data_IF_577962150220
#
_entry.id   IF_577962150220
#
_cell.length_a   1.000
_cell.length_b   1.000
_cell.length_c   1.000
_cell.angle_alpha   90.00
_cell.angle_beta   90.00
_cell.angle_gamma   90.00
#
_symmetry.space_group_name_H-M   'P 1'
#
loop_
_entity.id
_entity.type
_entity.pdbx_description
1 polymer ?
#
# COMPACT_ATOMS: atom_id res chain seq x y z
N UNK A 1 24.72 8.95 16.25
CA UNK A 1 24.29 8.79 16.01
C UNK A 1 23.18 7.46 15.94
N UNK A 2 21.83 7.52 15.82
CA UNK A 2 21.19 6.73 16.14
C UNK A 2 20.96 5.56 14.99
N UNK A 3 21.23 4.22 15.21
CA UNK A 3 21.24 3.40 14.11
C UNK A 3 19.68 3.29 13.35
N UNK A 4 20.23 3.18 12.45
CA UNK A 4 18.48 3.27 11.02
C UNK A 4 17.76 2.27 11.55
N UNK A 5 16.98 2.44 12.09
CA UNK A 5 15.46 1.09 12.36
C UNK A 5 15.03 0.52 11.26
N UNK A 6 15.81 -0.92 11.06
CA UNK A 6 14.89 -1.40 9.77
C UNK A 6 14.10 -2.08 10.18
N UNK A 7 12.69 -2.25 9.24
CA UNK A 7 11.11 -3.20 9.48
C UNK A 7 11.61 -4.29 8.25
N UNK A 8 11.29 -5.35 9.11
CA UNK A 8 11.17 -6.71 8.13
C UNK A 8 9.45 -5.98 7.35
N UNK A 9 9.94 -6.80 5.76
CA UNK A 9 8.68 -6.65 4.85
C UNK A 9 8.12 -7.74 4.44
N UNK A 10 6.97 -7.79 4.88
CA UNK A 10 6.19 -9.27 4.27
C UNK A 10 6.00 -9.42 3.25
N UNK A 11 6.25 -8.83 2.29
CA UNK A 11 6.06 -8.90 0.78
C UNK A 11 7.70 -9.17 0.23
N UNK A 12 8.87 -9.07 1.37
CA UNK A 12 9.74 -9.83 0.45
C UNK A 12 9.78 -11.45 0.41
N UNK A 13 9.41 -12.55 0.99
CA UNK A 13 9.22 -13.85 0.34
C UNK A 13 8.54 -13.53 -0.98
N UNK A 14 7.66 -13.04 -1.66
CA UNK A 14 7.15 -12.63 -3.00
C UNK A 14 8.57 -12.08 -3.71
N UNK A 15 9.00 -11.17 -3.08
CA UNK A 15 10.44 -10.67 -4.24
C UNK A 15 11.29 -11.48 -4.25
N UNK A 16 11.39 -12.57 -3.29
CA UNK A 16 12.21 -13.64 -3.56
C UNK A 16 11.94 -14.58 -4.34
N UNK A 17 10.58 -15.23 -4.12
CA UNK A 17 10.15 -16.06 -5.21
C UNK A 17 10.05 -15.33 -6.81
N UNK A 18 10.08 -14.08 -6.91
CA UNK A 18 9.82 -13.46 -8.26
C UNK A 18 11.11 -13.53 -8.67
N UNK A 19 12.23 -13.47 -8.31
CA UNK A 19 13.21 -13.39 -8.34
C UNK A 19 13.86 -14.61 -8.87
N UNK A 20 13.57 -16.04 -8.55
CA UNK A 20 14.04 -17.11 -8.98
C UNK A 20 12.56 -17.63 -10.52
N UNK A 21 11.94 -17.06 -10.88
CA UNK A 21 11.57 -17.50 -12.10
C UNK A 21 11.03 -16.46 -13.38
N UNK A 22 11.74 -15.27 -12.80
CA UNK A 22 10.93 -13.78 -13.58
C UNK A 22 12.28 -13.62 -13.74
N UNK A 23 12.97 -13.17 -15.31
CA UNK A 23 14.20 -12.21 -15.46
C UNK A 23 14.15 -10.74 -15.20
N UNK A 24 13.06 -9.96 -14.93
CA UNK A 24 13.27 -8.31 -14.86
C UNK A 24 12.04 -8.81 -13.46
N UNK A 25 11.88 -8.52 -12.50
CA UNK A 25 11.57 -7.79 -11.29
C UNK A 25 11.42 -6.22 -10.93
N UNK A 26 10.28 -5.87 -10.62
CA UNK A 26 9.80 -4.65 -10.01
C UNK A 26 9.77 -4.18 -9.14
N UNK A 27 10.21 -3.42 -8.21
CA UNK A 27 9.75 -3.46 -6.74
C UNK A 27 9.03 -1.49 -7.08
N UNK A 28 7.83 -1.74 -6.96
CA UNK A 28 7.02 -0.50 -7.57
C UNK A 28 6.27 -0.16 -5.94
N UNK A 29 6.40 1.08 -5.45
CA UNK A 29 5.41 1.71 -5.26
C UNK A 29 6.17 3.26 -4.52
N UNK A 30 5.10 4.03 -3.49
CA UNK A 30 5.58 5.48 -3.07
C UNK A 30 7.07 5.74 -2.70
N UNK A 31 7.39 6.76 -3.05
CA UNK A 31 8.93 7.10 -2.72
C UNK A 31 8.89 6.95 -1.07
N UNK A 32 10.15 6.84 0.22
CA UNK A 32 10.49 6.60 0.97
C UNK A 32 9.94 5.73 1.29
N UNK A 33 8.96 4.67 1.23
CA UNK A 33 8.21 3.36 1.33
C UNK A 33 9.42 2.45 1.52
N UNK A 34 10.76 2.13 1.26
CA UNK A 34 11.55 1.74 1.67
C UNK A 34 12.33 0.61 0.29
N UNK A 35 12.03 1.04 -1.01
CA UNK A 35 11.98 0.11 -1.78
C UNK A 35 13.76 -0.20 -2.07
N UNK A 36 14.82 0.73 -2.44
CA UNK A 36 16.36 0.35 -2.75
C UNK A 36 16.39 -0.56 -1.22
N UNK A 37 16.77 0.20 0.04
CA UNK A 37 16.54 -1.02 1.09
C UNK A 37 16.22 -2.43 0.56
N UNK A 38 15.04 -2.84 0.41
CA UNK A 38 14.37 -3.70 0.61
C UNK A 38 15.04 -4.70 -0.70
N UNK A 39 15.39 -3.83 -1.51
CA UNK A 39 16.46 -4.66 -3.24
C UNK A 39 17.71 -5.02 -2.64
N UNK A 40 18.37 -3.93 -1.78
CA UNK A 40 19.87 -4.39 -1.31
C UNK A 40 20.21 -5.29 -0.40
N UNK A 41 18.70 -5.14 0.87
CA UNK A 41 18.76 -6.27 1.38
C UNK A 41 18.79 -7.78 1.32
N UNK A 42 17.52 -7.66 0.20
CA UNK A 42 17.01 -9.24 -0.27
C UNK A 42 18.49 -9.57 -1.29
N UNK A 43 19.04 -8.69 -2.20
CA UNK A 43 19.73 -9.00 -3.25
C UNK A 43 21.46 -9.19 -2.48
N UNK A 44 21.71 -8.43 -1.48
CA UNK A 44 23.00 -8.85 -0.99
C UNK A 44 23.17 -9.23 0.33
N UNK A 45 23.29 -10.31 0.32
CA UNK A 45 22.89 -10.76 1.76
C UNK A 45 24.12 -10.21 2.85
N UNK A 46 25.41 -9.93 2.43
CA UNK A 46 26.06 -9.23 2.71
C UNK A 46 26.65 -7.68 2.91
N UNK A 47 25.65 -7.04 1.99
CA UNK A 47 25.44 -5.67 2.08
C UNK A 47 26.05 -5.32 3.87
N UNK A 48 27.41 -4.26 3.72
CA UNK A 48 27.29 -3.62 5.19
C UNK A 48 26.32 -3.19 6.15
N UNK A 49 26.09 -3.84 7.21
CA UNK A 49 24.88 -3.18 7.61
C UNK A 49 25.67 -1.90 8.73
N UNK A 50 25.70 -0.87 8.44
CA UNK A 50 26.20 0.45 9.17
C UNK A 50 26.24 0.00 10.34
N UNK A 51 27.79 -0.64 10.75
CA UNK A 51 27.67 -0.84 11.80
C UNK A 51 28.20 -2.40 12.26
N UNK A 52 28.65 -2.82 11.08
CA UNK A 52 28.77 -4.55 11.35
C UNK A 52 28.45 -5.42 12.36
N UNK A 53 26.92 -5.22 12.67
CA UNK A 53 25.94 -6.38 13.45
C UNK A 53 24.73 -6.22 12.35
N UNK A 54 24.10 -7.62 11.46
CA UNK A 54 23.19 -7.58 11.48
C UNK A 54 22.36 -7.50 12.81
N UNK A 55 20.88 -6.64 12.73
CA UNK A 55 20.12 -6.13 13.25
C UNK A 55 19.73 -7.95 14.14
N UNK A 56 20.03 -7.96 15.32
CA UNK A 56 19.54 -8.98 16.20
C UNK A 56 18.09 -8.73 16.51
N UNK A 57 17.22 -9.59 15.11
CA UNK A 57 16.11 -9.57 15.43
C UNK A 57 15.72 -10.91 16.65
N UNK A 58 15.81 -10.86 17.68
CA UNK A 58 15.73 -11.69 18.67
C UNK A 58 15.53 -13.10 18.13
N UNK A 59 16.90 -14.06 18.26
CA UNK A 59 16.58 -15.29 18.03
C UNK A 59 15.84 -15.92 17.12
N UNK A 60 16.64 -16.53 15.97
CA UNK A 60 16.39 -17.37 14.61
C UNK A 60 15.61 -16.13 13.66
N UNK A 61 16.33 -15.06 12.79
CA UNK A 61 15.94 -15.60 11.58
C UNK A 61 15.95 -16.52 10.90
N UNK A 62 14.91 -17.17 10.25
CA UNK A 62 14.79 -18.53 9.83
C UNK A 62 15.88 -18.07 8.31
N UNK A 63 16.01 -19.61 8.87
CA UNK A 63 16.88 -19.65 7.22
C UNK A 63 15.81 -20.38 6.47
N UNK A 64 15.05 -19.37 5.63
CA UNK A 64 14.15 -19.65 4.61
C UNK A 64 15.03 -20.91 3.65
N UNK A 65 14.42 -22.03 3.57
CA UNK A 65 15.51 -23.23 3.14
C UNK A 65 16.02 -22.99 1.87
N UNK A 66 15.85 -21.59 1.25
CA UNK A 66 16.41 -21.05 0.02
C UNK A 66 17.94 -21.38 -0.10
N UNK A 67 18.62 -21.86 -1.23
CA UNK A 67 19.94 -22.03 -1.28
C UNK A 67 20.44 -20.47 -1.09
N UNK A 68 21.52 -20.21 -0.63
CA UNK A 68 22.02 -18.78 -0.25
C UNK A 68 23.61 -18.96 -1.62
N UNK A 69 23.34 -19.31 -2.58
CA UNK A 69 23.97 -19.63 -3.68
C UNK A 69 24.39 -17.76 -3.87
N UNK A 70 25.87 -17.28 -3.94
CA UNK A 70 26.08 -16.39 -3.65
C UNK A 70 25.53 -15.14 -4.89
N UNK A 71 24.45 -14.90 -4.52
CA UNK A 71 23.68 -13.91 -5.36
C UNK A 71 24.44 -12.21 -5.11
N UNK A 72 25.52 -11.99 -6.28
CA UNK A 72 25.92 -10.36 -6.10
C UNK A 72 25.32 -9.86 -7.12
N UNK A 73 24.63 -9.10 -6.67
CA UNK A 73 24.20 -7.75 -7.78
C UNK A 73 25.24 -6.99 -7.86
N UNK A 74 25.17 -6.04 -8.99
CA UNK A 74 25.47 -5.28 -9.20
C UNK A 74 24.27 -4.38 -8.78
N UNK A 75 24.95 -3.06 -7.79
CA UNK A 75 23.97 -1.55 -7.74
C UNK A 75 24.06 -0.29 -8.62
N UNK A 76 23.06 0.37 -9.87
CA UNK A 76 23.26 1.48 -10.16
C UNK A 76 22.20 2.36 -10.01
N UNK A 77 22.03 3.66 -9.78
CA UNK A 77 20.95 4.20 -9.64
C UNK A 77 21.02 5.49 -10.23
N UNK A 78 20.03 5.66 -10.44
CA UNK A 78 19.78 6.75 -11.93
C UNK A 78 19.21 8.15 -10.93
N UNK A 79 19.30 8.25 -9.95
CA UNK A 79 19.66 9.42 -9.31
C UNK A 79 21.30 10.04 -9.43
N UNK A 80 21.91 9.25 -9.02
CA UNK A 80 23.38 9.49 -9.54
C UNK A 80 23.56 10.38 -11.32
N UNK A 81 23.56 11.65 -10.97
CA UNK A 81 23.81 12.13 -12.85
C UNK A 81 24.82 11.37 -13.73
N UNK A 82 26.11 10.80 -13.06
CA UNK A 82 26.88 10.19 -14.39
C UNK A 82 26.75 8.82 -14.98
N UNK A 83 25.94 8.01 -14.05
CA UNK A 83 24.73 6.94 -14.36
C UNK A 83 23.92 6.87 -15.00
N UNK A 84 22.79 8.04 -14.42
CA UNK A 84 22.16 8.74 -15.47
C UNK A 84 22.14 8.81 -16.68
N UNK A 85 23.31 9.76 -17.15
CA UNK A 85 23.41 10.16 -18.27
C UNK A 85 24.47 9.37 -19.28
N UNK A 86 25.21 8.69 -18.78
CA UNK A 86 25.85 7.21 -19.48
C UNK A 86 24.62 6.33 -20.08
N UNK A 87 23.52 6.17 -19.19
CA UNK A 87 22.37 5.24 -19.83
C UNK A 87 22.00 5.92 -20.76
N UNK A 88 21.41 6.80 -20.77
CA UNK A 88 20.65 7.96 -21.63
C UNK A 88 21.40 7.72 -22.75
N UNK A 89 22.91 8.16 -22.86
CA UNK A 89 23.69 8.54 -24.05
C UNK A 89 23.78 6.98 -25.05
N UNK A 90 24.29 5.87 -24.34
CA UNK A 90 23.97 4.46 -25.22
C UNK A 90 23.17 3.52 -23.99
N UNK A 91 21.91 3.22 -24.01
CA UNK A 91 20.74 2.66 -23.25
C UNK A 91 21.74 0.79 -23.87
N UNK A 92 21.44 0.35 -24.97
CA UNK A 92 21.91 -0.89 -25.08
C UNK A 92 23.57 -1.04 -24.90
N UNK A 93 24.35 -0.59 -24.87
CA UNK A 93 26.05 -0.61 -24.50
C UNK A 93 25.59 -0.47 -23.26
N UNK A 94 24.78 0.35 -22.39
CA UNK A 94 25.41 0.34 -20.79
C UNK A 94 24.44 -0.68 -20.34
N UNK A 95 23.40 -1.32 -21.02
CA UNK A 95 23.02 -2.84 -20.34
C UNK A 95 23.78 -4.13 -20.85
N UNK A 96 24.54 -3.92 -21.96
CA UNK A 96 25.43 -4.78 -22.10
C UNK A 96 26.15 -5.26 -21.45
N UNK A 97 26.97 -4.32 -21.00
CA UNK A 97 28.22 -4.12 -20.25
C UNK A 97 27.76 -4.24 -18.69
N UNK A 98 26.39 -4.24 -18.02
CA UNK A 98 26.18 -4.62 -16.59
C UNK A 98 26.70 -6.14 -16.35
N UNK A 99 26.72 -6.17 -15.36
CA UNK A 99 26.97 -7.63 -14.52
C UNK A 99 25.64 -8.50 -14.49
N UNK A 100 25.72 -10.00 -14.38
CA UNK A 100 25.07 -11.16 -14.90
C UNK A 100 23.47 -10.39 -14.31
N UNK A 101 23.53 -10.34 -12.84
CA UNK A 101 22.42 -9.65 -11.91
C UNK A 101 22.64 -8.39 -11.41
N UNK A 102 21.82 -7.43 -11.90
CA UNK A 102 22.05 -6.29 -11.26
C UNK A 102 20.46 -5.41 -10.84
N UNK A 103 20.49 -4.87 -9.78
CA UNK A 103 19.94 -3.85 -9.38
C UNK A 103 19.94 -2.12 -9.66
N UNK A 104 18.84 -1.74 -10.40
CA UNK A 104 18.90 -0.33 -11.68
C UNK A 104 17.49 0.21 -10.85
N UNK A 105 18.12 1.33 -9.71
CA UNK A 105 17.42 1.82 -9.37
C UNK A 105 16.90 3.03 -9.45
N UNK A 106 15.18 3.57 -9.34
CA UNK A 106 14.89 4.99 -9.98
C UNK A 106 14.71 4.62 -11.40
N UNK A 107 14.38 3.45 -12.21
CA UNK A 107 14.58 3.69 -13.49
C UNK A 107 13.60 4.05 -14.29
N UNK A 108 12.63 4.41 -13.80
CA UNK A 108 11.96 5.37 -14.58
C UNK A 108 12.66 7.02 -15.11
N UNK A 109 13.76 7.28 -14.60
CA UNK A 109 14.91 8.14 -15.08
C UNK A 109 14.99 8.09 -16.30
N UNK A 110 15.01 6.77 -16.50
CA UNK A 110 15.96 6.63 -17.95
C UNK A 110 14.87 5.79 -18.83
N UNK A 111 13.78 5.89 -19.36
CA UNK A 111 12.99 5.05 -20.08
C UNK A 111 13.29 4.59 -21.21
N UNK A 112 14.77 4.84 -21.73
CA UNK A 112 14.71 4.33 -22.92
C UNK A 112 15.58 3.08 -22.54
N UNK A 113 15.69 2.31 -21.31
CA UNK A 113 16.31 1.09 -20.85
C UNK A 113 15.45 0.05 -20.59
N UNK A 114 14.05 0.85 -21.08
CA UNK A 114 13.47 -0.73 -21.06
C UNK A 114 13.14 -1.31 -22.24
N UNK A 115 13.57 -0.68 -23.52
CA UNK A 115 13.64 -1.45 -24.56
C UNK A 115 14.74 -2.47 -25.11
N UNK A 116 15.97 -1.71 -24.20
CA UNK A 116 17.52 -2.52 -23.88
C UNK A 116 17.50 -3.79 -23.53
N UNK A 117 16.30 -3.29 -22.19
CA UNK A 117 15.94 -4.65 -21.10
C UNK A 117 15.49 -5.67 -21.82
N UNK A 118 14.85 -5.08 -22.56
CA UNK A 118 14.06 -6.08 -23.27
C UNK A 118 14.93 -6.94 -24.34
N UNK A 119 15.46 -6.06 -25.00
CA UNK A 119 16.30 -6.99 -25.93
C UNK A 119 17.35 -7.90 -25.39
N UNK A 120 17.93 -7.74 -24.17
CA UNK A 120 18.58 -8.61 -23.60
C UNK A 120 18.11 -9.77 -23.08
N UNK A 121 17.18 -9.60 -22.57
CA UNK A 121 15.87 -10.86 -22.11
C UNK A 121 15.51 -11.79 -23.27
N UNK A 122 15.56 -11.15 -24.06
CA UNK A 122 14.91 -12.07 -25.58
C UNK A 122 16.20 -13.04 -25.74
N UNK A 123 17.33 -12.52 -25.59
CA UNK A 123 18.44 -12.98 -26.02
C UNK A 123 18.74 -13.76 -24.99
N UNK A 124 18.94 -13.65 -23.83
CA UNK A 124 19.06 -14.76 -22.65
C UNK A 124 18.10 -14.49 -21.50
N UNK A 125 17.24 -15.43 -21.10
CA UNK A 125 16.32 -15.36 -20.25
C UNK A 125 16.98 -16.06 -19.09
N UNK A 126 17.59 -15.46 -18.09
CA UNK A 126 17.96 -15.24 -16.89
C UNK A 126 16.97 -14.76 -15.96
N UNK A 127 16.58 -15.89 -14.91
CA UNK A 127 15.83 -15.61 -13.86
C UNK A 127 16.58 -14.76 -13.15
N UNK A 128 15.86 -13.32 -12.28
CA UNK A 128 16.78 -12.38 -11.62
C UNK A 128 17.50 -11.68 -11.89
N UNK A 129 17.60 -11.62 -13.15
CA UNK A 129 18.71 -10.66 -14.12
C UNK A 129 18.72 -9.33 -13.45
N UNK A 130 17.63 -8.80 -13.52
CA UNK A 130 17.32 -7.17 -13.33
C UNK A 130 16.41 -7.06 -12.56
N UNK A 131 16.70 -6.80 -10.95
CA UNK A 131 15.90 -5.82 -10.26
C UNK A 131 15.55 -4.26 -10.82
N UNK A 132 14.55 -4.25 -10.58
CA UNK A 132 14.34 -2.46 -11.28
C UNK A 132 13.46 -1.94 -10.24
N UNK A 133 13.73 -0.63 -9.46
CA UNK A 133 12.94 0.07 -8.32
C UNK A 133 12.32 1.17 -8.74
N UNK A 134 11.06 1.63 -8.96
CA UNK A 134 10.51 2.97 -9.40
C UNK A 134 9.52 3.20 -8.36
N UNK A 135 9.38 4.52 -8.37
CA UNK A 135 8.82 5.29 -7.09
C UNK A 135 7.52 6.41 -7.84
N UNK A 136 7.38 5.92 -9.21
CA UNK A 136 6.23 7.01 -10.24
C UNK A 136 5.50 5.47 -10.52
N UNK A 137 4.43 5.59 -10.83
CA UNK A 137 3.29 4.36 -11.23
C UNK A 137 4.35 4.36 -12.90
N UNK A 138 5.26 3.59 -12.94
CA UNK A 138 5.75 3.10 -14.10
C UNK A 138 5.26 2.73 -15.08
N UNK A 139 3.49 2.06 -15.09
CA UNK A 139 2.78 1.57 -15.88
C UNK A 139 2.47 2.93 -17.29
N UNK A 140 2.38 3.95 -16.22
CA UNK A 140 2.26 4.96 -16.88
C UNK A 140 3.25 5.90 -18.31
N UNK A 141 4.56 5.33 -18.22
CA UNK A 141 5.27 5.09 -19.44
C UNK A 141 4.83 4.39 -20.50
N UNK A 142 4.63 4.80 -21.79
CA UNK A 142 3.79 3.51 -22.70
C UNK A 142 4.91 2.43 -22.73
N UNK A 143 6.42 3.24 -23.20
CA UNK A 143 7.40 2.15 -23.00
C UNK A 143 7.83 0.83 -22.58
N UNK A 144 6.95 1.08 -21.28
CA UNK A 144 7.40 0.03 -19.90
C UNK A 144 5.88 -1.11 -20.52
N UNK A 145 5.09 -0.91 -20.23
CA UNK A 145 3.84 -1.74 -20.59
C UNK A 145 4.33 -2.35 -21.98
N UNK A 146 4.57 -1.78 -22.87
CA UNK A 146 4.40 -2.35 -24.15
C UNK A 146 6.18 -3.01 -24.26
N UNK A 147 6.94 -2.66 -23.79
CA UNK A 147 8.47 -3.52 -23.85
C UNK A 147 8.65 -4.44 -22.96
N UNK A 148 8.34 -4.41 -21.58
CA UNK A 148 8.58 -5.33 -20.46
C UNK A 148 7.25 -6.78 -20.55
N UNK A 149 6.07 -6.58 -21.60
CA UNK A 149 4.74 -7.38 -21.26
C UNK A 149 5.11 -8.98 -21.38
N UNK A 150 5.01 -9.69 -20.68
CA UNK A 150 5.24 -10.78 -20.44
C UNK A 150 6.62 -11.51 -19.64
N UNK A 151 7.33 -10.21 -19.43
CA UNK A 151 8.74 -10.74 -18.93
C UNK A 151 9.17 -10.36 -17.57
N UNK A 152 8.58 -9.57 -17.11
CA UNK A 152 8.22 -8.80 -15.81
C UNK A 152 7.71 -9.32 -14.72
N UNK A 153 7.95 -9.36 -13.42
CA UNK A 153 7.30 -9.08 -12.75
C UNK A 153 6.86 -8.46 -11.32
N UNK A 154 5.81 -7.69 -11.09
CA UNK A 154 5.76 -6.63 -10.62
C UNK A 154 5.36 -6.83 -8.83
N UNK A 155 5.98 -6.23 -8.08
CA UNK A 155 6.47 -6.50 -6.43
C UNK A 155 6.00 -5.21 -5.90
N UNK A 156 4.21 -5.11 -5.53
CA UNK A 156 3.95 -3.58 -5.15
C UNK A 156 4.79 -3.61 -3.37
N UNK A 157 5.12 -2.65 -3.17
CA UNK A 157 5.79 -2.15 -2.13
C UNK A 157 4.80 -0.88 -1.28
N UNK A 158 4.26 -1.25 -0.34
CA UNK A 158 3.22 0.29 0.48
C UNK A 158 4.61 0.59 1.65
N UNK A 159 3.82 2.16 2.23
CA UNK A 159 4.04 2.13 3.81
C UNK A 159 3.75 0.88 4.60
N UNK A 160 4.72 0.99 5.74
CA UNK A 160 4.50 -0.45 6.72
C UNK A 160 3.09 -0.16 7.18
N UNK A 161 2.44 -1.35 7.48
CA UNK A 161 1.36 -1.89 8.13
C UNK A 161 1.95 -1.93 9.85
N UNK A 162 0.68 -2.16 10.36
CA UNK A 162 1.00 -2.28 11.83
C UNK A 162 1.25 -3.31 12.06
N UNK A 163 1.37 -4.58 11.38
CA UNK A 163 1.89 -5.75 11.56
C UNK A 163 3.10 -6.00 11.42
N UNK A 164 4.03 -5.24 9.93
CA UNK A 164 5.31 -5.37 9.99
C UNK A 164 5.80 -4.27 11.12
N UNK A 165 5.24 -3.14 11.82
CA UNK A 165 5.46 -2.32 13.17
C UNK A 165 6.20 -2.93 14.89
N UNK A 166 4.79 -4.10 14.88
CA UNK A 166 4.63 -5.11 15.57
C UNK A 166 5.72 -6.05 15.82
N UNK A 167 6.27 -6.69 14.22
CA UNK A 167 7.41 -7.32 14.92
C UNK A 167 7.14 -9.14 14.74
N UNK A 168 5.61 -8.64 14.60
CA UNK A 168 4.80 -10.39 14.75
C UNK A 168 5.15 -11.05 13.31
N UNK A 169 5.58 -10.35 11.89
CA UNK A 169 5.74 -11.44 11.17
C UNK A 169 7.05 -12.57 11.70
N UNK A 170 6.17 -13.63 12.09
CA UNK A 170 6.92 -14.56 12.24
C UNK A 170 6.55 -15.38 11.16
N UNK A 171 8.07 -15.71 10.45
CA UNK A 171 8.23 -16.18 9.26
C UNK A 171 7.90 -17.95 9.39
N UNK A 172 7.82 -18.51 10.04
CA UNK A 172 7.21 -19.81 11.08
C UNK A 172 5.50 -20.04 10.08
N UNK A 173 4.77 -19.02 10.45
CA UNK A 173 3.58 -18.83 10.35
C UNK A 173 3.21 -17.84 9.15
N UNK A 174 3.44 -17.64 8.18
CA UNK A 174 3.35 -16.33 7.37
C UNK A 174 1.89 -16.54 6.71
N UNK A 175 1.14 -17.76 7.10
CA UNK A 175 -0.68 -17.47 6.97
C UNK A 175 -1.28 -17.34 7.67
N UNK A 176 -0.79 -16.77 9.32
CA UNK A 176 -1.47 -16.44 10.25
C UNK A 176 -1.62 -14.84 10.47
N UNK A 177 -2.30 -14.53 9.45
CA UNK A 177 -2.92 -13.29 9.19
C UNK A 177 -4.32 -12.99 9.07
N UNK A 178 -4.92 -11.86 9.38
CA UNK A 178 -5.94 -11.47 9.04
C UNK A 178 -7.01 -11.77 7.97
N UNK A 179 -6.48 -11.87 6.64
CA UNK A 179 -7.02 -12.07 5.67
C UNK A 179 -7.14 -13.73 5.79
N UNK A 180 -6.43 -14.12 5.83
CA UNK A 180 -6.45 -15.79 5.60
C UNK A 180 -7.75 -16.21 7.22
N UNK A 181 -7.62 -15.79 8.04
CA UNK A 181 -8.90 -15.96 8.94
C UNK A 181 -10.06 -15.31 8.11
N UNK A 182 -10.48 -14.40 7.56
CA UNK A 182 -11.45 -13.67 7.31
C UNK A 182 -11.93 -14.46 5.97
N UNK A 183 -11.25 -14.82 5.53
CA UNK A 183 -11.75 -15.70 3.87
C UNK A 183 -11.80 -17.24 4.61
N UNK A 184 -11.05 -17.79 5.55
CA UNK A 184 -11.12 -19.11 6.07
C UNK A 184 -11.38 -19.85 7.47
N UNK A 185 -11.01 -20.13 8.35
CA UNK A 185 -11.60 -20.69 9.48
C UNK A 185 -12.22 -19.51 10.69
N UNK A 186 -12.20 -17.98 10.33
CA UNK A 186 -12.88 -16.60 10.97
C UNK A 186 -11.71 -16.91 11.89
N UNK A 187 -12.68 -16.16 12.83
CA UNK A 187 -12.48 -15.19 14.55
C UNK A 187 -12.90 -16.27 15.43
N UNK A 188 -12.00 -16.73 16.04
CA UNK A 188 -12.47 -18.04 17.94
C UNK A 188 -12.56 -16.01 18.62
N UNK A 189 -13.36 -17.30 19.85
CA UNK A 189 -13.55 -16.11 20.39
C UNK A 189 -12.04 -16.21 21.19
N UNK A 190 -11.55 -14.46 21.41
CA UNK A 190 -10.02 -14.23 22.03
C UNK A 190 -10.76 -12.71 22.27
N UNK A 191 -10.33 -12.47 23.82
CA UNK A 191 -9.80 -11.05 24.52
C UNK A 191 -8.53 -10.32 24.47
N UNK A 192 -8.68 -9.41 23.92
CA UNK A 192 -7.59 -8.34 23.92
C UNK A 192 -7.82 -7.75 24.93
N UNK A 193 -6.70 -6.64 25.04
CA UNK A 193 -6.53 -5.10 25.29
C UNK A 193 -7.05 -4.04 24.13
N UNK A 194 -8.15 -3.10 24.99
CA UNK A 194 -8.72 -1.88 23.84
C UNK A 194 -7.32 -0.89 23.85
N UNK A 195 -7.11 -0.98 22.53
CA UNK A 195 -6.27 -0.08 22.39
C UNK A 195 -6.37 2.16 22.55
N UNK A 196 -7.95 2.21 22.54
CA UNK A 196 -8.10 3.65 23.00
C UNK A 196 -7.44 4.82 22.14
N UNK A 197 -6.66 5.74 23.22
CA UNK A 197 -5.59 6.62 22.29
C UNK A 197 -4.85 6.51 21.59
N UNK A 198 -4.01 4.91 22.30
CA UNK A 198 -2.89 4.32 21.09
C UNK A 198 -3.72 4.28 19.05
N UNK A 199 -5.04 3.53 19.59
CA UNK A 199 -5.07 3.42 18.05
C UNK A 199 -5.35 4.99 17.61
N UNK A 200 -5.74 5.84 17.96
CA UNK A 200 -5.38 7.17 17.02
C UNK A 200 -4.50 8.07 16.95
N UNK A 201 -2.89 7.35 18.04
CA UNK A 201 -1.47 7.97 18.06
C UNK A 201 -1.58 7.09 16.34
N UNK A 202 -1.86 5.88 16.33
CA UNK A 202 -1.07 4.95 15.37
C UNK A 202 -1.76 5.78 13.62
N UNK A 203 -3.08 6.09 13.95
CA UNK A 203 -3.95 6.55 12.78
C UNK A 203 -2.88 7.83 12.41
N UNK A 204 -2.24 8.47 13.38
CA UNK A 204 -2.23 9.79 13.17
C UNK A 204 -0.51 10.00 12.60
N UNK A 205 -0.05 8.54 13.18
CA UNK A 205 1.79 8.44 12.67
C UNK A 205 1.58 8.20 11.23
N UNK A 206 1.30 7.19 10.55
CA UNK A 206 0.95 6.28 9.47
C UNK A 206 1.70 5.62 9.09
N UNK A 207 2.26 5.32 8.37
CA UNK A 207 3.11 4.38 8.08
C UNK A 207 4.53 4.55 6.86
N UNK A 208 5.19 5.41 6.80
CA UNK A 208 6.60 6.01 6.30
C UNK A 208 7.46 5.77 7.00
N UNK A 209 8.19 4.72 6.73
CA UNK A 209 9.47 4.65 7.97
C UNK A 209 10.19 5.58 7.82
N UNK A 210 10.58 7.27 7.04
CA UNK A 210 10.90 8.35 7.25
C UNK A 210 10.44 9.03 8.10
N UNK A 211 8.75 8.88 7.93
CA UNK A 211 8.12 9.61 9.26
C UNK A 211 8.04 9.38 10.83
N UNK A 212 8.25 7.95 10.50
CA UNK A 212 7.81 7.43 11.62
C UNK A 212 9.55 7.41 12.61
N UNK A 213 10.45 7.84 12.05
CA UNK A 213 12.18 7.90 12.50
C UNK A 213 11.84 9.53 13.05
N UNK A 214 11.00 10.08 13.46
CA UNK A 214 10.73 11.48 13.54
C UNK A 214 10.50 11.34 15.36
N UNK A 215 11.26 11.79 16.08
CA UNK A 215 11.55 12.11 17.27
C UNK A 215 10.29 12.74 18.06
N UNK A 216 9.56 13.31 17.59
CA UNK A 216 8.20 13.97 18.13
C UNK A 216 7.09 14.37 16.83
N UNK A 217 5.87 14.03 17.33
CA UNK A 217 4.83 14.03 16.43
C UNK A 217 4.99 15.94 15.62
N UNK A 218 5.38 17.00 16.14
CA UNK A 218 5.89 17.78 15.45
C UNK A 218 6.79 17.43 14.35
N UNK A 219 7.48 17.19 14.50
CA UNK A 219 8.46 16.63 13.19
C UNK A 219 8.10 15.71 12.65
N UNK A 220 7.14 14.85 12.77
CA UNK A 220 6.57 13.65 12.03
C UNK A 220 5.77 14.37 11.00
N UNK A 221 4.61 15.99 11.47
CA UNK A 221 3.71 16.02 10.48
C UNK A 221 4.44 17.25 9.52
N UNK A 222 5.52 17.85 9.90
CA UNK A 222 6.50 18.31 9.08
C UNK A 222 7.11 17.63 8.23
N UNK A 223 7.55 16.41 8.48
CA UNK A 223 7.75 15.43 7.69
C UNK A 223 7.16 15.51 6.09
N UNK A 224 5.47 14.91 6.41
CA UNK A 224 4.57 14.63 5.37
C UNK A 224 4.31 15.82 5.01
N UNK A 225 4.38 17.29 5.35
CA UNK A 225 3.83 18.87 4.98
C UNK A 225 5.69 18.45 3.47
N UNK A 226 6.54 18.34 3.54
CA UNK A 226 7.76 18.42 3.30
C UNK A 226 8.31 17.32 2.52
N UNK A 227 7.63 16.20 2.55
CA UNK A 227 7.50 15.09 1.47
C UNK A 227 6.06 15.31 0.18
N UNK A 228 4.92 15.84 0.76
CA UNK A 228 3.83 15.91 -0.50
C UNK A 228 4.81 17.51 -1.55
N UNK A 229 5.18 18.72 -0.56
CA UNK A 229 5.82 19.19 -1.16
C UNK A 229 7.02 18.98 -2.23
N UNK A 230 7.96 18.19 -1.81
CA UNK A 230 8.66 17.48 -2.49
C UNK A 230 8.26 16.85 -3.77
N UNK A 231 7.45 15.89 -3.71
CA UNK A 231 6.68 15.23 -4.58
C UNK A 231 6.16 16.26 -5.70
N UNK A 232 5.23 17.02 -5.42
CA UNK A 232 4.80 17.92 -6.30
C UNK A 232 5.57 19.01 -6.93
N UNK A 233 6.79 19.64 -6.95
CA UNK A 233 7.51 20.10 -7.24
C UNK A 233 8.48 19.85 -8.29
N UNK A 234 8.70 17.95 -7.98
CA UNK A 234 9.69 17.61 -8.47
C UNK A 234 8.68 16.34 -9.43
N UNK A 235 8.03 15.52 -8.72
CA UNK A 235 7.42 14.14 -9.94
C UNK A 235 6.40 14.36 -10.29
N UNK A 236 5.28 15.16 -10.02
CA UNK A 236 4.52 15.90 -10.39
C UNK A 236 4.59 16.29 -12.03
N UNK A 237 5.61 17.24 -11.99
CA UNK A 237 6.72 18.28 -13.12
C UNK A 237 7.09 17.09 -14.10
N UNK A 238 7.31 16.01 -13.96
CA UNK A 238 8.05 15.27 -14.64
C UNK A 238 6.97 14.46 -15.45
N UNK A 239 5.93 14.16 -15.05
CA UNK A 239 4.76 13.55 -15.41
C UNK A 239 3.93 13.64 -16.44
N UNK A 240 3.47 15.21 -15.90
CA UNK A 240 2.54 16.00 -16.61
C UNK A 240 2.83 17.37 -16.75
N UNK A 241 2.32 17.57 -18.30
CA UNK A 241 2.35 19.32 -19.11
C UNK A 241 1.16 19.45 -17.56
N UNK A 242 1.05 19.80 -16.79
CA UNK A 242 -0.03 20.12 -16.21
C UNK A 242 0.12 21.73 -15.72
N UNK A 243 -1.13 22.89 -15.59
CA UNK A 243 -0.53 24.05 -16.14
C UNK A 243 -0.34 24.54 -14.37
N UNK A 244 -0.83 24.57 -13.35
CA UNK A 244 -1.14 24.97 -11.92
C UNK A 244 -0.64 23.82 -11.40
N UNK A 245 -0.03 23.65 -11.33
CA UNK A 245 1.13 22.67 -9.78
C UNK A 245 0.64 23.12 -8.79
N UNK A 246 0.09 24.11 -8.13
CA UNK A 246 -0.33 24.88 -7.05
C UNK A 246 -1.48 24.36 -6.34
N UNK A 247 -2.09 23.92 -7.30
CA UNK A 247 -3.63 23.13 -7.04
C UNK A 247 -3.65 22.05 -6.54
N UNK A 248 -2.41 21.36 -6.77
CA UNK A 248 -2.41 20.14 -6.30
C UNK A 248 -2.60 19.87 -4.12
N UNK A 249 -1.46 20.17 -3.83
CA UNK A 249 -1.42 20.28 -3.07
C UNK A 249 -2.75 21.10 -1.91
N UNK A 250 -3.52 21.79 -2.68
CA UNK A 250 -5.15 22.58 -2.22
C UNK A 250 -5.71 21.11 -2.30
N UNK A 251 -5.98 20.64 -3.38
CA UNK A 251 -7.01 19.41 -3.91
C UNK A 251 -6.26 18.27 -2.65
N UNK A 252 -5.11 18.36 -2.40
CA UNK A 252 -4.95 16.89 -1.65
C UNK A 252 -5.46 17.24 -0.24
N UNK A 253 -5.54 18.47 -0.05
CA UNK A 253 -5.61 18.80 1.81
C UNK A 253 -7.29 18.59 1.55
N UNK A 254 -8.00 19.03 0.48
CA UNK A 254 -9.55 19.05 0.37
C UNK A 254 -9.84 17.33 0.18
N UNK A 255 -8.95 16.32 -0.47
CA UNK A 255 -9.22 15.34 -0.24
C UNK A 255 -9.33 14.20 0.92
N UNK A 256 -8.20 15.01 1.37
CA UNK A 256 -7.82 14.26 3.03
C UNK A 256 -8.99 14.46 4.14
N UNK A 257 -9.79 15.96 4.00
CA UNK A 257 -11.29 16.02 4.43
C UNK A 257 -12.09 14.75 3.86
N UNK A 258 -12.06 14.76 2.85
CA UNK A 258 -12.91 13.58 2.11
C UNK A 258 -12.96 11.97 2.04
N UNK A 259 -11.58 11.87 3.19
CA UNK A 259 -11.32 10.17 2.77
C UNK A 259 -12.20 9.79 3.18
N UNK A 260 -12.62 8.49 2.72
CA UNK A 260 -13.59 7.22 3.60
C UNK A 260 -15.31 7.53 2.66
N UNK A 261 -15.16 8.81 1.91
CA UNK A 261 -16.46 9.52 1.65
C UNK A 261 -16.46 9.34 -0.20
N UNK A 262 -17.88 8.88 -0.36
CA UNK A 262 -18.45 8.85 -1.99
C UNK A 262 -17.64 10.03 -2.71
N UNK A 263 -16.90 9.51 -3.74
CA UNK A 263 -15.67 10.60 -4.40
C UNK A 263 -17.21 11.33 -5.87
N UNK A 264 -17.31 12.91 -5.34
CA UNK A 264 -17.79 13.93 -6.31
C UNK A 264 -17.02 14.52 -6.59
N UNK A 265 -16.65 14.17 -7.77
CA UNK A 265 -15.97 15.08 -8.21
C UNK A 265 -16.39 16.68 -8.56
N UNK A 266 -17.43 17.10 -8.59
CA UNK A 266 -18.27 18.23 -8.79
C UNK A 266 -17.97 19.07 -7.63
N UNK A 267 -18.66 17.99 -6.42
CA UNK A 267 -18.40 19.04 -5.21
C UNK A 267 -16.99 19.33 -5.04
N UNK A 268 -15.50 18.12 -5.31
CA UNK A 268 -14.20 18.33 -5.02
C UNK A 268 -13.50 20.18 -5.81
N UNK A 269 -14.29 19.81 -7.16
CA UNK A 269 -14.18 20.85 -7.92
C UNK A 269 -14.33 22.31 -7.70
N UNK A 270 -15.47 22.45 -7.05
CA UNK A 270 -16.46 23.72 -6.65
C UNK A 270 -15.00 24.63 -6.05
N UNK A 271 -14.14 24.21 -5.21
CA UNK A 271 -13.30 25.27 -4.39
C UNK A 271 -12.08 25.62 -5.46
N UNK A 272 -12.06 25.47 -6.72
CA UNK A 272 -10.97 25.84 -7.53
C UNK A 272 -11.26 26.13 -8.31
N UNK A 273 -12.01 26.93 -9.62
CA UNK A 273 -12.73 27.15 -10.49
C UNK A 273 -12.24 26.01 -11.59
N UNK A 274 -12.45 24.80 -11.45
CA UNK A 274 -12.05 24.31 -12.32
C UNK A 274 -12.91 23.25 -13.22
N UNK A 275 -12.82 22.97 -14.35
CA UNK A 275 -13.40 21.85 -15.17
C UNK A 275 -13.37 20.79 -14.10
N UNK A 276 -14.81 19.63 -14.52
CA UNK A 276 -14.35 18.63 -14.07
C UNK A 276 -13.53 18.00 -14.21
N UNK A 277 -13.39 17.49 -15.98
CA UNK A 277 -12.45 16.75 -16.75
C UNK A 277 -10.78 17.43 -15.78
N UNK A 278 -10.41 18.53 -15.33
CA UNK A 278 -9.23 18.99 -15.15
C UNK A 278 -8.87 18.43 -13.78
N UNK A 279 -10.27 18.26 -12.92
CA UNK A 279 -9.91 18.15 -11.42
C UNK A 279 -9.80 16.15 -11.65
N UNK A 280 -10.28 15.85 -12.69
CA UNK A 280 -10.39 14.29 -13.02
C UNK A 280 -8.93 13.61 -13.06
N UNK A 281 -7.98 14.52 -14.05
CA UNK A 281 -7.17 14.57 -14.14
C UNK A 281 -5.56 14.69 -13.43
N UNK A 282 -6.02 15.77 -12.46
CA UNK A 282 -5.18 16.07 -11.14
C UNK A 282 -5.80 15.04 -10.24
N UNK A 283 -7.04 14.23 -10.13
CA UNK A 283 -7.16 12.97 -8.97
C UNK A 283 -6.23 12.04 -10.12
N UNK A 284 -6.32 11.85 -10.73
CA UNK A 284 -5.54 10.70 -11.58
C UNK A 284 -4.02 10.97 -11.33
N UNK A 285 -3.58 11.85 -11.13
CA UNK A 285 -2.14 12.11 -10.80
C UNK A 285 -1.70 11.95 -9.25
N UNK A 286 -2.70 12.22 -8.74
CA UNK A 286 -2.47 11.63 -7.39
C UNK A 286 -2.50 10.25 -7.10
N UNK A 287 -3.31 9.76 -7.75
CA UNK A 287 -3.17 8.09 -7.80
C UNK A 287 -1.85 7.76 -8.00
N UNK A 288 -1.49 8.37 -9.23
CA UNK A 288 0.00 7.93 -9.61
C UNK A 288 0.74 8.38 -8.87
N UNK A 289 0.78 9.15 -7.95
CA UNK A 289 2.05 9.79 -6.95
C UNK A 289 1.81 8.86 -6.09
N UNK A 290 0.53 8.05 -5.49
CA UNK A 290 0.56 7.06 -4.48
C UNK A 290 -0.07 7.91 -3.43
N UNK A 291 -0.65 9.22 -3.55
CA UNK A 291 -1.41 10.17 -2.51
C UNK A 291 -2.60 9.64 -2.41
N UNK A 292 -3.56 9.13 -3.58
CA UNK A 292 -5.22 8.70 -3.54
C UNK A 292 -5.13 7.83 -3.72
N UNK A 293 -6.35 6.82 -3.65
CA UNK A 293 -6.65 5.72 -4.34
C UNK A 293 -8.01 5.50 -4.30
N UNK A 294 -8.99 5.56 -4.99
CA UNK A 294 -9.81 5.01 -5.19
C UNK A 294 -10.64 3.68 -4.93
N UNK A 295 -11.33 3.38 -3.77
CA UNK A 295 -12.44 2.37 -4.14
C UNK A 295 -13.60 2.38 -4.34
N UNK A 296 -13.60 1.12 -5.74
CA UNK A 296 -14.46 1.18 -6.27
C UNK A 296 -15.76 0.71 -5.87
N UNK A 297 -16.80 0.71 -6.16
CA UNK A 297 -18.37 0.30 -5.60
C UNK A 297 -18.25 -1.57 -6.68
N UNK A 298 -18.77 -2.76 -5.52
CA UNK A 298 -18.68 -3.37 -5.39
C UNK A 298 -20.57 -4.05 -5.70
N UNK A 299 -20.93 -4.50 -6.93
CA UNK A 299 -21.98 -5.19 -6.95
C UNK A 299 -22.08 -6.54 -8.05
N UNK A 300 -23.14 -7.40 -7.82
CA UNK A 300 -23.05 -8.91 -7.79
C UNK A 300 -22.59 -9.12 -9.72
N UNK A 301 -22.96 -7.55 -10.29
CA UNK A 301 -23.13 -7.90 -12.05
C UNK A 301 -21.95 -6.94 -11.31
N UNK A 302 -20.87 -7.35 -12.39
CA UNK A 302 -19.65 -6.34 -13.15
C UNK A 302 -19.50 -5.47 -13.88
N UNK A 303 -20.44 -4.92 -14.76
CA UNK A 303 -20.37 -4.27 -15.80
C UNK A 303 -21.16 -2.88 -15.17
N UNK A 304 -22.42 -3.05 -14.13
CA UNK A 304 -22.69 -2.42 -12.95
C UNK A 304 -21.53 -1.47 -11.88
N UNK A 305 -20.11 -2.23 -11.59
CA UNK A 305 -19.61 -1.77 -10.89
C UNK A 305 -18.41 -0.28 -11.39
N UNK A 306 -18.56 -0.50 -12.79
CA UNK A 306 -17.87 0.77 -13.41
C UNK A 306 -18.48 2.31 -13.28
N UNK A 307 -19.96 2.45 -13.22
CA UNK A 307 -21.04 3.31 -13.37
C UNK A 307 -21.20 3.63 -11.96
N UNK A 308 -21.46 3.25 -10.88
CA UNK A 308 -21.33 3.89 -9.42
C UNK A 308 -20.18 4.72 -9.13
N UNK A 309 -20.30 5.28 -8.20
CA UNK A 309 -19.25 6.63 -7.58
C UNK A 309 -18.20 5.33 -6.57
N UNK A 310 -17.10 5.93 -7.00
CA UNK A 310 -16.00 5.01 -5.68
C UNK A 310 -16.03 6.20 -4.55
N UNK A 311 -15.32 5.40 -3.66
CA UNK A 311 -15.01 5.98 -1.91
C UNK A 311 -13.55 6.83 -2.84
N UNK A 312 -13.37 7.71 -2.12
CA UNK A 312 -12.05 8.18 -2.08
C UNK A 312 -11.30 8.13 -0.89
N UNK A 313 -9.66 7.63 -0.52
CA UNK A 313 -9.04 7.40 0.18
C UNK A 313 -7.73 8.01 0.35
N UNK A 314 -6.90 8.44 1.49
CA UNK A 314 -5.89 8.99 1.58
C UNK A 314 -5.06 7.50 1.17
N UNK A 315 -3.97 7.46 0.88
CA UNK A 315 -3.13 6.27 0.45
C UNK A 315 -2.49 6.21 1.56
N UNK A 316 -2.34 7.39 2.91
CA UNK A 316 -1.88 7.13 4.67
C UNK A 316 -2.56 8.51 5.09
N UNK A 317 -3.04 7.59 6.31
CA UNK A 317 -3.27 8.33 7.42
C UNK A 317 -2.34 9.65 8.47
N UNK A 318 -1.10 9.29 8.59
CA UNK A 318 -0.53 10.16 8.86
C UNK A 318 -0.61 11.67 7.52
N UNK A 319 -0.22 11.10 6.82
CA UNK A 319 -0.21 12.22 5.77
C UNK A 319 -1.40 12.85 5.40
N UNK A 320 -2.96 12.15 6.05
CA UNK A 320 -3.90 12.95 6.03
C UNK A 320 -3.89 13.56 7.33
N UNK A 321 -3.34 13.64 8.15
CA UNK A 321 -3.85 14.23 9.16
C UNK A 321 -2.60 15.63 9.46
N UNK A 322 -1.27 15.37 8.84
CA UNK A 322 -0.01 16.40 8.47
C UNK A 322 -0.64 17.22 7.72
N UNK A 323 -1.46 16.87 6.98
CA UNK A 323 -2.40 17.90 5.79
C UNK A 323 -3.64 18.94 6.32
N UNK A 324 -4.50 18.27 7.26
CA UNK A 324 -5.26 19.11 7.59
C UNK A 324 -4.67 19.54 9.09
N UNK A 325 -3.45 19.09 9.68
CA UNK A 325 -3.09 20.02 10.89
C UNK A 325 -3.74 19.30 11.86
N UNK A 326 -4.53 18.01 11.94
CA UNK A 326 -4.95 17.15 13.23
C UNK A 326 -3.67 16.30 13.70
N UNK A 327 -3.65 16.43 15.25
CA UNK A 327 -2.80 15.70 15.78
C UNK A 327 -4.26 14.78 16.34
N UNK A 328 -3.73 13.67 17.53
CA UNK A 328 -4.32 12.77 18.22
C UNK A 328 -5.59 13.64 18.93
N UNK A 329 -5.63 14.81 19.65
CA UNK A 329 -6.63 15.43 19.94
C UNK A 329 -7.26 15.97 19.42
N UNK A 330 -7.41 16.53 18.48
CA UNK A 330 -8.00 16.91 17.34
C UNK A 330 -9.21 15.88 16.69
N UNK A 331 -8.59 14.57 16.43
CA UNK A 331 -8.80 13.38 16.09
C UNK A 331 -9.87 12.63 17.17
N UNK A 332 -9.39 13.23 18.63
CA UNK A 332 -10.49 12.64 19.07
C UNK A 332 -11.57 13.26 19.98
N UNK A 333 -11.76 14.73 19.80
CA UNK A 333 -12.64 15.94 19.30
C UNK A 333 -13.73 15.58 18.81
N UNK A 334 -13.18 15.14 17.39
CA UNK A 334 -13.96 15.18 16.35
C UNK A 334 -14.07 13.85 15.78
N UNK A 335 -15.19 13.05 16.12
CA UNK A 335 -15.72 11.91 16.19
C UNK A 335 -16.28 11.92 14.92
N UNK A 336 -16.38 12.23 14.02
CA UNK A 336 -16.91 12.49 12.78
C UNK A 336 -15.39 11.76 11.56
N UNK A 337 -15.06 12.85 11.95
CA UNK A 337 -13.30 12.94 10.91
C UNK A 337 -12.56 11.61 11.84
N UNK A 338 -12.76 11.58 13.00
CA UNK A 338 -12.04 10.16 13.51
C UNK A 338 -12.33 8.91 12.56
N UNK A 339 -14.02 8.95 12.87
CA UNK A 339 -14.88 7.22 11.83
C UNK A 339 -13.81 7.43 10.31
N UNK A 340 -13.69 8.55 9.39
CA UNK A 340 -13.41 8.49 8.33
C UNK A 340 -11.77 8.12 8.08
N UNK A 341 -11.12 8.97 9.16
CA UNK A 341 -9.76 8.13 9.60
C UNK A 341 -10.04 6.73 9.27
N UNK A 342 -10.15 6.16 10.72
CA UNK A 342 -10.54 4.84 10.68
C UNK A 342 -10.51 3.90 9.83
N UNK A 343 -11.48 4.04 9.02
CA UNK A 343 -12.30 3.77 8.04
C UNK A 343 -11.13 3.31 6.97
N UNK A 344 -10.42 4.74 6.37
CA UNK A 344 -9.56 4.82 5.66
C UNK A 344 -8.12 3.81 6.09
N UNK A 345 -7.47 4.21 7.57
CA UNK A 345 -6.63 3.05 8.29
C UNK A 345 -6.87 1.66 8.24
N UNK A 346 -7.95 0.93 8.21
CA UNK A 346 -8.21 -0.10 8.08
C UNK A 346 -8.24 -0.41 6.83
N UNK A 347 -8.89 0.60 5.97
CA UNK A 347 -8.74 -0.29 4.44
C UNK A 347 -7.81 -0.19 3.92
N UNK A 348 -6.24 0.51 4.22
CA UNK A 348 -5.00 0.74 3.95
C UNK A 348 -3.99 -0.38 4.86
N UNK A 349 -4.66 -0.78 5.59
CA UNK A 349 -3.74 -2.14 6.65
C UNK A 349 -4.73 -3.49 5.98
N UNK A 350 -5.80 -3.79 5.37
CA UNK A 350 -5.95 -4.40 4.49
C UNK A 350 -5.31 -4.97 3.24
N UNK A 351 -6.07 -3.88 2.77
CA UNK A 351 -4.94 -3.55 1.38
C UNK A 351 -3.70 -3.86 1.28
N UNK A 352 -2.55 -3.40 2.51
CA UNK A 352 -1.06 -3.46 2.30
C UNK A 352 -0.87 -4.99 2.52
N UNK A 353 -1.77 -5.59 3.49
CA UNK A 353 -1.53 -7.08 4.04
C UNK A 353 -1.98 -8.08 2.28
N UNK A 354 -2.83 -7.67 1.52
CA UNK A 354 -3.27 -8.76 0.29
C UNK A 354 -2.44 -8.32 -1.00
N UNK A 355 -1.38 -7.58 -0.89
CA UNK A 355 0.06 -7.40 -1.76
C UNK A 355 1.00 -8.48 -1.36
N UNK A 356 1.07 -9.38 0.09
CA UNK A 356 1.61 -10.13 0.11
C UNK A 356 1.11 -11.61 0.53
N UNK A 357 -0.29 -11.41 0.23
CA UNK A 357 -0.31 -12.82 -0.20
C UNK A 357 -0.79 -13.57 -1.61
N UNK A 358 -0.85 -14.84 -1.18
CA UNK A 358 -0.75 -15.76 -2.74
C UNK A 358 -1.97 -15.75 -3.50
N UNK A 359 -3.18 -15.22 -2.61
CA UNK A 359 -4.27 -15.20 -3.52
C UNK A 359 -4.63 -13.59 -3.87
N UNK A 360 -5.19 -13.67 -4.85
CA UNK A 360 -5.30 -12.16 -5.52
C UNK A 360 -6.70 -11.82 -4.88
N UNK A 361 -6.71 -10.41 -4.47
CA UNK A 361 -7.80 -9.81 -3.61
C UNK A 361 -8.25 -8.59 -4.08
N UNK A 362 -9.44 -8.32 -4.81
CA UNK A 362 -9.63 -6.77 -5.27
C UNK A 362 -10.76 -6.24 -4.13
N UNK A 363 -10.62 -4.85 -3.75
CA UNK A 363 -11.25 -4.37 -2.88
C UNK A 363 -12.03 -3.46 -3.56
N UNK A 364 -13.22 -3.22 -2.87
CA UNK A 364 -14.54 -2.12 -3.18
C UNK A 364 -15.21 -2.03 -1.63
N UNK A 365 -15.76 -1.03 -2.03
CA UNK A 365 -17.29 -0.54 -1.31
C UNK A 365 -18.86 -0.98 -1.99
N UNK A 366 -19.53 -0.93 -0.78
CA UNK A 366 -20.78 -1.75 -0.84
C UNK A 366 -21.85 -0.62 -0.58
N UNK A 367 -22.73 -0.51 -1.39
CA UNK A 367 -24.06 0.68 -1.24
C UNK A 367 -24.97 0.32 -1.67
N UNK A 368 -26.39 0.20 -0.84
CA UNK A 368 -27.76 -0.19 -1.63
C UNK A 368 -28.18 1.07 -1.76
N UNK A 369 -29.40 0.98 -2.24
CA UNK A 369 -30.31 1.72 -2.82
C UNK A 369 -31.12 2.84 -1.76
N UNK A 370 -31.31 1.43 -0.49
CA UNK A 370 -31.76 2.40 0.27
C UNK A 370 -30.62 2.72 1.74
N UNK A 371 -29.53 2.82 0.96
CA UNK A 371 -28.53 3.84 2.01
C UNK A 371 -27.65 2.62 3.10
N UNK A 372 -27.78 1.32 3.05
CA UNK A 372 -27.31 0.85 3.69
C UNK A 372 -25.96 0.24 2.97
N UNK A 373 -24.96 0.61 4.11
CA UNK A 373 -23.27 0.61 3.12
C UNK A 373 -22.27 -0.69 4.16
N UNK A 374 -21.49 -0.60 3.40
CA UNK A 374 -20.37 -1.59 4.07
C UNK A 374 -19.26 -1.32 3.34
N UNK A 375 -18.27 -0.40 4.55
CA UNK A 375 -17.17 0.42 4.15
C UNK A 375 -16.24 -0.26 3.44
N UNK A 376 -15.62 -1.97 3.60
CA UNK A 376 -14.62 -2.76 2.57
C UNK A 376 -15.54 -3.77 2.43
N UNK A 377 -15.17 -4.02 0.96
CA UNK A 377 -15.97 -5.59 0.51
C UNK A 377 -14.66 -6.31 -0.38
N UNK A 378 -14.17 -7.50 -0.16
CA UNK A 378 -13.15 -8.32 -0.91
C UNK A 378 -13.44 -8.90 -1.31
N UNK A 379 -13.37 -9.23 -2.67
CA UNK A 379 -13.65 -10.80 -3.57
C UNK A 379 -11.90 -11.44 -4.01
N UNK A 380 -12.11 -12.60 -4.02
CA UNK A 380 -11.32 -13.08 -4.52
C UNK A 380 -11.35 -13.78 -5.65
N UNK A 381 -10.20 -14.22 -6.61
CA UNK A 381 -10.69 -14.82 -8.05
C UNK A 381 -11.74 -15.87 -8.03
N UNK A 382 -11.34 -16.60 -6.72
CA UNK A 382 -12.17 -18.08 -6.75
C UNK A 382 -13.89 -17.12 -6.39
N UNK A 383 -14.13 -15.71 -6.83
CA UNK A 383 -15.39 -15.37 -6.36
C UNK A 383 -16.15 -15.31 -5.00
N UNK A 384 -15.03 -15.82 -4.08
CA UNK A 384 -15.39 -15.45 -2.67
C UNK A 384 -15.39 -14.10 -2.16
N UNK A 385 -16.56 -13.79 -1.41
CA UNK A 385 -16.80 -12.17 -1.24
C UNK A 385 -16.47 -12.17 0.29
N UNK A 386 -15.95 -11.23 1.09
CA UNK A 386 -16.56 -10.94 2.63
C UNK A 386 -16.47 -9.71 2.71
N UNK A 387 -17.14 -9.19 3.74
CA UNK A 387 -17.47 -7.72 3.97
C UNK A 387 -16.48 -7.28 5.53
N UNK A 388 -16.81 -5.68 5.62
CA UNK A 388 -15.81 -5.62 6.71
C UNK A 388 -16.35 -3.74 7.23
N UNK A 389 -16.83 -3.94 7.98
CA UNK A 389 -17.73 -2.88 8.77
C UNK A 389 -16.80 -2.62 9.62
N UNK A 390 -16.72 -0.74 9.75
CA UNK A 390 -15.69 -0.10 10.32
C UNK A 390 -16.45 0.47 11.60
N UNK A 391 -16.00 0.73 12.91
CA UNK A 391 -16.72 1.48 13.94
C UNK A 391 -15.77 1.94 14.94
N UNK A 392 -15.98 3.34 15.32
CA UNK A 392 -14.78 4.24 16.12
C UNK A 392 -15.91 3.83 17.83
N UNK A 393 -16.23 2.74 17.78
CA UNK A 393 -16.64 2.65 19.14
C UNK A 393 -16.04 1.64 19.70
N UNK A 394 -16.36 1.72 21.27
CA UNK A 394 -15.63 0.20 22.16
C UNK A 394 -16.91 -0.61 22.44
N UNK A 395 -18.08 -0.69 21.41
CA UNK A 395 -19.08 -1.58 21.84
C UNK A 395 -20.08 -1.90 20.35
N UNK A 396 -20.57 -2.56 20.03
CA UNK A 396 -21.14 -3.64 18.84
C UNK A 396 -22.34 -3.51 19.26
N UNK A 397 -23.24 -3.36 18.26
CA UNK A 397 -24.71 -3.83 18.22
C UNK A 397 -25.58 -4.75 17.03
N UNK A 398 -26.20 -5.56 17.28
CA UNK A 398 -26.66 -5.99 16.00
C UNK A 398 -26.69 -5.17 14.98
N UNK A 399 -27.01 -3.96 14.99
CA UNK A 399 -27.44 -2.69 13.92
C UNK A 399 -26.35 -2.20 13.12
N UNK A 400 -25.13 -2.71 13.76
CA UNK A 400 -23.54 -2.23 13.02
C UNK A 400 -23.68 -3.23 12.02
N UNK A 401 -24.61 -4.61 11.64
CA UNK A 401 -24.34 -5.93 11.06
C UNK A 401 -25.42 -5.30 9.49
N UNK A 402 -25.94 -4.03 9.37
CA UNK A 402 -26.88 -3.85 8.94
C UNK A 402 -26.85 -4.07 7.20
N UNK A 403 -25.37 -3.08 6.75
CA UNK A 403 -24.78 -3.21 5.64
C UNK A 403 -24.42 -4.76 5.11
N UNK A 404 -23.75 -5.54 6.04
CA UNK A 404 -23.06 -6.89 6.12
C UNK A 404 -23.83 -8.23 5.88
N UNK A 405 -25.59 -7.44 6.35
CA UNK A 405 -26.24 -8.82 5.99
C UNK A 405 -27.05 -8.04 4.69
N UNK A 406 -27.17 -7.29 4.05
CA UNK A 406 -27.29 -6.43 3.02
C UNK A 406 -26.11 -7.26 1.59
N UNK A 407 -25.17 -7.01 2.22
CA UNK A 407 -24.44 -7.59 1.12
C UNK A 407 -24.34 -9.36 1.49
N UNK A 408 -24.23 -9.99 2.20
CA UNK A 408 -24.66 -11.36 2.34
C UNK A 408 -25.74 -11.52 1.32
N UNK A 409 -26.88 -10.89 1.18
CA UNK A 409 -28.53 -10.95 -0.17
C UNK A 409 -27.69 -10.83 -0.90
N UNK A 410 -26.82 -9.55 -1.33
CA UNK A 410 -26.67 -9.38 -2.56
C UNK A 410 -25.58 -10.53 -3.14
N UNK A 411 -24.61 -10.81 -2.47
CA UNK A 411 -23.45 -11.97 -2.88
C UNK A 411 -23.88 -13.50 -2.86
N UNK A 412 -25.22 -13.70 -2.66
CA UNK A 412 -25.83 -15.17 -1.67
C UNK A 412 -24.96 -15.82 -1.54
N UNK A 413 -24.16 -17.03 -2.48
CA UNK A 413 -23.68 -18.12 -2.14
C UNK A 413 -21.93 -18.22 -2.10
N UNK A 414 -21.66 -16.68 -2.51
CA UNK A 414 -20.39 -16.44 -2.86
C UNK A 414 -20.10 -15.78 -1.35
N UNK A 415 -21.30 -15.36 -0.73
CA UNK A 415 -20.79 -14.51 0.75
C UNK A 415 -20.12 -15.71 1.67
N UNK A 416 -19.12 -15.41 2.55
CA UNK A 416 -18.21 -16.27 2.99
C UNK A 416 -18.35 -15.63 4.78
N UNK A 417 -18.24 -13.88 4.99
CA UNK A 417 -18.15 -13.76 5.86
C UNK A 417 -18.21 -12.17 6.20
N UNK A 418 -18.77 -11.75 7.27
CA UNK A 418 -18.66 -10.17 7.38
C UNK A 418 -18.11 -9.76 8.99
N UNK A 419 -17.69 -8.73 8.95
CA UNK A 419 -16.81 -8.68 10.45
C UNK A 419 -16.67 -6.89 10.67
N UNK A 420 -17.28 -6.78 11.93
CA UNK A 420 -17.33 -5.30 12.51
C UNK A 420 -16.26 -5.45 12.94
N UNK A 421 -15.22 -5.07 13.08
CA UNK A 421 -14.06 -3.96 13.11
C UNK A 421 -14.51 -2.89 13.88
N UNK A 422 -13.64 -3.03 15.43
CA UNK A 422 -14.32 -2.24 16.41
C UNK A 422 -13.38 -1.86 17.58
N UNK A 423 -12.82 -0.71 18.17
CA UNK A 423 -11.83 -0.76 19.52
C UNK A 423 -12.49 -1.24 20.76
N UNK A 424 -12.89 -2.31 20.49
CA UNK A 424 -13.25 -3.14 21.93
C UNK A 424 -12.51 -4.51 22.25
N UNK A 425 -12.68 -5.43 22.92
CA UNK A 425 -11.61 -6.16 23.83
C UNK A 425 -11.66 -8.08 23.41
N UNK A 426 -13.26 -7.90 22.60
CA UNK A 426 -13.24 -9.44 22.55
C UNK A 426 -13.42 -9.57 21.17
N UNK A 427 -13.21 -10.90 20.73
CA UNK A 427 -14.35 -11.62 19.39
C UNK A 427 -15.23 -12.15 19.72
N UNK A 428 -16.27 -11.64 19.08
CA UNK A 428 -17.99 -12.42 19.66
C UNK A 428 -18.84 -12.59 18.38
N UNK A 429 -18.95 -13.99 17.79
CA UNK A 429 -19.61 -13.81 17.13
C UNK A 429 -21.27 -13.21 17.09
N UNK A 430 -21.83 -12.77 16.27
CA UNK A 430 -23.02 -12.65 15.90
C UNK A 430 -24.14 -13.38 14.83
N UNK A 431 -23.90 -14.85 14.66
CA UNK A 431 -24.45 -15.94 13.96
C UNK A 431 -23.44 -15.84 13.50
N UNK A 432 -23.56 -17.53 12.58
CA UNK A 432 -22.42 -18.35 11.85
C UNK A 432 -21.72 -17.78 11.11
N UNK A 433 -21.72 -16.58 10.18
CA UNK A 433 -21.15 -15.86 9.46
C UNK A 433 -20.74 -14.33 9.44
N UNK A 434 -20.94 -14.28 10.97
CA UNK A 434 -20.81 -12.80 11.26
C UNK A 434 -20.28 -12.27 12.47
N UNK A 435 -19.30 -11.63 12.77
CA UNK A 435 -18.12 -11.43 14.48
C UNK A 435 -18.25 -9.75 14.09
N UNK A 436 -17.93 -9.36 15.46
CA UNK A 436 -17.69 -8.05 16.02
C UNK A 436 -16.02 -9.02 16.23
N UNK A 437 -15.22 -7.76 15.93
CA UNK A 437 -13.30 -8.24 16.33
C UNK A 437 -12.90 -7.14 16.39
N UNK A 438 -11.87 -7.46 17.17
CA UNK A 438 -11.19 -5.75 17.79
C UNK A 438 -10.40 -5.59 16.45
N UNK A 439 -10.30 -4.47 16.35
CA UNK A 439 -8.71 -3.88 15.30
C UNK A 439 -7.92 -4.04 15.43
N UNK A 440 -7.08 -4.37 16.90
CA UNK A 440 -6.39 -4.34 16.84
C UNK A 440 -5.68 -6.07 16.84
N UNK A 441 -6.70 -6.80 15.98
CA UNK A 441 -6.32 -7.93 15.70
C UNK A 441 -5.82 -8.16 13.91
N UNK A 442 -6.20 -7.08 13.37
CA UNK A 442 -5.45 -6.58 11.85
C UNK A 442 -3.90 -6.94 12.19
N UNK A 443 -3.38 -6.77 13.59
CA UNK A 443 -2.03 -7.13 13.53
C UNK A 443 -1.38 -7.34 15.02
N UNK A 444 -2.64 -8.08 15.26
CA UNK A 444 -2.08 -9.07 16.46
C UNK A 444 -3.27 -10.64 16.50
N UNK A 445 -2.32 -11.43 15.86
CA UNK A 445 -3.22 -12.48 16.05
C UNK A 445 -2.97 -13.46 16.73
N UNK A 446 -3.31 -14.26 17.24
CA UNK A 446 -3.87 -15.34 18.17
C UNK A 446 -1.85 -16.07 18.95
#
# INVERSE_FOLDING_TARGET
MANPIFYPRSVERRLVEALEDSPVVLIHGPRQCGKTTLAQITCAPNYPTWGGNRPTWGVNAPAWGYSQENRDYGYFSFDDPVTRDGARADPTGFVADLPERVILDEVQRVPELFEAIKISVDRRRVPGRFLLTGSTNVFLVPQLSDSLAGRIQIVPLHPLTQFELTGHSNPSRPDADFLNALFGDGFPMFQSERLGSQLIEKIVAGGYPAALARPTPRRLANWYRDYVEALVQRDARDITRIRSLDVLPRLLRAAAAHTAQLFNLSGLAAPFELSRPSIGDYVTLLERLFLLERLPAWHGNRLKRLVKSPKLHLADTGLAAALLGADAKALMADRALLGQFLETFAFQELRRQASWQDTPTEFFHFRDKDGAETDIVMEQASGAVVGVEIKAAASVSSRDFRGLRKLERAAGNRFVRGVVLYDGEASIPFGDRFHAVPISRLWRMP
#
